data_IF_801640365684
#
_entry.id   IF_801640365684
#
_cell.length_a   1.000
_cell.length_b   1.000
_cell.length_c   1.000
_cell.angle_alpha   90.00
_cell.angle_beta   90.00
_cell.angle_gamma   90.00
#
_symmetry.space_group_name_H-M   'P 1'
#
loop_
_entity.id
_entity.type
_entity.pdbx_description
1 polymer ?
#
# COMPACT_ATOMS: atom_id res chain seq x y z
N UNK A 1 -0.96 16.92 0.09
CA UNK A 1 -0.15 16.06 0.03
C UNK A 1 -0.08 15.10 1.30
N UNK A 2 -0.34 13.79 0.70
CA UNK A 2 0.22 12.44 1.87
C UNK A 2 1.16 11.54 1.49
N UNK A 3 1.61 11.41 2.98
CA UNK A 3 2.92 10.17 2.96
C UNK A 3 2.62 9.00 3.69
N UNK A 4 2.53 7.89 3.46
CA UNK A 4 2.81 6.93 3.94
C UNK A 4 3.69 6.01 4.38
N UNK A 5 3.94 6.06 5.59
CA UNK A 5 4.77 4.38 6.27
C UNK A 5 4.16 3.33 5.83
N UNK A 6 4.70 2.82 4.73
CA UNK A 6 4.13 1.55 3.91
C UNK A 6 4.54 0.41 4.60
N UNK A 7 4.09 -0.40 5.49
CA UNK A 7 3.85 -1.18 5.96
C UNK A 7 3.01 -2.72 5.65
N UNK A 8 3.95 -3.97 4.75
CA UNK A 8 3.10 -4.57 4.82
C UNK A 8 3.09 -6.29 5.19
N UNK A 9 3.59 -6.01 6.68
CA UNK A 9 3.86 -7.14 7.83
C UNK A 9 2.15 -7.50 8.59
N UNK A 10 1.16 -6.41 8.31
CA UNK A 10 0.15 -6.95 8.66
C UNK A 10 -0.81 -8.09 7.43
N UNK A 11 -0.16 -7.97 6.42
CA UNK A 11 -1.04 -9.08 5.63
C UNK A 11 -1.17 -10.93 5.92
N UNK A 12 -2.05 -11.49 5.37
CA UNK A 12 -2.69 -12.45 5.93
C UNK A 12 -1.52 -13.74 5.91
N UNK A 13 -0.51 -13.88 5.41
CA UNK A 13 0.31 -14.86 5.06
C UNK A 13 1.81 -14.05 5.73
N UNK A 14 2.03 -12.63 6.57
CA UNK A 14 2.61 -12.38 7.06
C UNK A 14 2.41 -12.22 8.83
N UNK A 15 3.09 -11.47 9.37
CA UNK A 15 2.72 -11.32 11.01
C UNK A 15 1.60 -10.78 11.33
N UNK A 16 0.96 -10.17 10.77
CA UNK A 16 -0.72 -9.99 11.46
C UNK A 16 -1.54 -10.38 10.44
N UNK A 17 -1.43 -11.48 10.03
CA UNK A 17 -2.42 -12.23 9.31
C UNK A 17 -4.14 -11.64 9.09
N UNK A 18 -3.99 -10.22 9.07
CA UNK A 18 -5.15 -10.13 8.40
C UNK A 18 -5.62 -9.06 7.34
N UNK A 19 -4.75 -8.51 6.32
CA UNK A 19 -4.80 -7.57 5.13
C UNK A 19 -4.76 -9.20 4.32
N UNK A 20 -5.64 -9.07 3.18
CA UNK A 20 -5.09 -9.65 1.71
C UNK A 20 -4.45 -8.37 0.81
N UNK A 21 -3.82 -8.95 -0.12
CA UNK A 21 -2.82 -8.27 -1.33
C UNK A 21 -3.77 -7.41 -2.05
N UNK A 22 -5.08 -7.38 -2.51
CA UNK A 22 -6.05 -6.65 -2.88
C UNK A 22 -6.59 -5.26 -2.05
N UNK A 23 -6.07 -5.57 -0.32
CA UNK A 23 -6.42 -4.65 0.49
C UNK A 23 -5.36 -3.40 0.02
N UNK A 24 -4.50 -3.56 0.23
CA UNK A 24 -2.96 -2.95 -0.38
C UNK A 24 -3.41 -1.97 -1.49
N UNK A 25 -3.72 -2.70 -2.89
CA UNK A 25 -4.60 -1.76 -3.79
C UNK A 25 -5.46 -0.39 -3.10
N UNK A 26 -6.28 -1.32 -2.64
CA UNK A 26 -7.23 -0.41 -2.23
C UNK A 26 -6.95 0.79 -1.14
N UNK A 27 -6.12 0.54 -0.52
CA UNK A 27 -5.66 1.46 0.17
C UNK A 27 -4.82 2.31 -0.35
N UNK A 28 -3.82 2.05 -1.35
CA UNK A 28 -3.07 3.22 -2.58
C UNK A 28 -4.39 3.99 -3.12
N UNK A 29 -5.47 3.27 -3.63
CA UNK A 29 -6.34 4.10 -4.63
C UNK A 29 -6.96 5.00 -3.14
N UNK A 30 -7.41 4.88 -2.54
CA UNK A 30 -8.00 5.63 -1.32
C UNK A 30 -7.07 6.61 -0.88
N UNK A 31 -5.79 6.72 -0.81
CA UNK A 31 -4.55 7.22 -0.66
C UNK A 31 -4.51 8.26 -1.77
N UNK A 32 -4.48 8.29 -3.00
CA UNK A 32 -4.59 9.00 -4.46
C UNK A 32 -5.37 9.63 -4.44
N UNK A 33 -6.65 8.83 -4.04
CA UNK A 33 -7.89 10.34 -4.33
C UNK A 33 -8.17 11.03 -2.98
N UNK A 34 -7.17 11.00 -2.34
CA UNK A 34 -7.29 11.76 -0.74
C UNK A 34 -6.16 13.08 -1.35
N UNK A 35 -5.61 12.11 -1.92
CA UNK A 35 -4.31 13.57 -2.22
C UNK A 35 -5.02 14.72 -3.18
N UNK A 36 -5.39 13.56 -3.94
CA UNK A 36 -6.05 14.39 -5.19
C UNK A 36 -6.99 15.25 -5.67
N UNK A 37 -8.21 15.39 -4.05
CA UNK A 37 -9.10 15.91 -3.39
C UNK A 37 -8.55 17.19 -2.71
N UNK A 38 -7.26 16.73 -2.54
CA UNK A 38 -6.62 18.28 -1.73
C UNK A 38 -5.22 19.25 -2.27
N UNK A 39 -5.42 18.99 -4.07
CA UNK A 39 -4.92 19.38 -4.79
C UNK A 39 -3.39 19.39 -4.69
N UNK A 40 -2.49 18.11 -3.99
CA UNK A 40 -1.67 17.33 -3.87
C UNK A 40 -1.04 15.84 -4.43
N UNK A 41 0.30 15.83 -3.95
CA UNK A 41 0.47 14.25 -4.69
C UNK A 41 0.54 13.09 -3.51
N UNK A 42 1.18 12.46 -3.79
CA UNK A 42 0.97 11.32 -2.49
C UNK A 42 2.38 10.10 -2.39
N UNK A 43 3.56 9.79 -1.66
CA UNK A 43 4.70 9.01 -2.01
C UNK A 43 4.02 7.72 -0.65
N UNK A 44 4.86 6.78 -0.32
CA UNK A 44 4.81 5.64 0.36
C UNK A 44 6.97 5.81 0.91
N UNK A 45 7.09 5.45 1.98
CA UNK A 45 7.96 4.53 2.11
C UNK A 45 7.96 3.57 2.84
N UNK A 46 9.13 2.52 2.41
CA UNK A 46 8.74 1.29 2.61
C UNK A 46 9.35 0.87 4.16
N UNK A 47 8.66 0.28 5.09
CA UNK A 47 8.86 0.04 6.38
C UNK A 47 8.46 -1.48 6.69
N UNK A 48 7.69 -2.14 7.39
CA UNK A 48 7.70 -3.56 7.70
C UNK A 48 7.49 -4.55 6.38
N UNK A 49 7.39 -5.78 6.75
CA UNK A 49 7.13 -6.65 5.47
C UNK A 49 8.31 -8.16 5.47
N UNK A 50 8.16 -8.81 6.03
CA UNK A 50 8.65 -10.01 6.42
C UNK A 50 8.72 -11.43 5.89
N UNK A 51 7.89 -11.61 5.30
CA UNK A 51 7.71 -12.54 4.36
C UNK A 51 7.94 -12.71 3.00
N UNK A 52 8.96 -12.98 2.58
CA UNK A 52 9.65 -12.34 1.44
C UNK A 52 9.32 -12.73 -0.42
N UNK A 53 8.49 -14.04 0.24
CA UNK A 53 7.65 -14.77 -0.98
C UNK A 53 6.14 -13.68 -1.07
N UNK A 54 5.80 -13.12 -0.92
CA UNK A 54 4.52 -11.99 -0.21
C UNK A 54 5.04 -10.51 -0.97
N UNK A 55 6.06 -9.92 0.27
CA UNK A 55 6.51 -9.00 0.28
C UNK A 55 5.99 -7.79 -1.54
N UNK A 56 7.31 -8.93 -2.24
CA UNK A 56 6.85 -7.73 -3.63
C UNK A 56 5.67 -7.67 -4.21
N UNK A 57 4.92 -8.35 -4.25
CA UNK A 57 3.24 -8.83 -4.61
C UNK A 57 2.55 -7.73 -4.16
N UNK A 58 2.81 -7.54 -2.42
CA UNK A 58 2.08 -6.99 -1.98
C UNK A 58 2.68 -5.14 -2.13
N UNK A 59 3.62 -4.67 -2.36
CA UNK A 59 3.97 -3.65 -2.63
C UNK A 59 3.86 -3.21 -4.23
N UNK A 60 4.05 -4.34 -4.85
CA UNK A 60 3.29 -3.74 -6.40
C UNK A 60 2.07 -3.57 -6.33
N UNK A 61 0.73 -4.41 -5.78
CA UNK A 61 -0.11 -3.83 -5.30
C UNK A 61 -0.86 -2.39 -4.60
N UNK A 62 0.21 -2.22 -3.56
CA UNK A 62 0.02 -0.61 -3.17
C UNK A 62 0.16 0.20 -4.44
N UNK A 63 0.99 0.37 -4.82
CA UNK A 63 2.13 0.91 -6.37
C UNK A 63 0.86 0.72 -7.34
N UNK A 64 0.01 -0.52 -7.91
CA UNK A 64 -0.92 -0.08 -8.57
C UNK A 64 -2.03 0.75 -7.94
N UNK A 65 -2.39 0.86 -7.15
CA UNK A 65 -2.93 1.48 -6.24
C UNK A 65 -3.31 3.18 -6.53
N UNK A 66 -1.70 3.57 -6.76
CA UNK A 66 -1.64 4.46 -6.34
C UNK A 66 -1.25 5.17 -7.78
N UNK A 67 -1.43 4.27 -8.83
CA UNK A 67 -1.03 4.71 -10.62
C UNK A 67 -2.68 4.84 -11.26
N UNK A 68 -2.75 6.25 -11.75
CA UNK A 68 -3.89 6.62 -12.34
C UNK A 68 -4.35 5.53 -13.43
N UNK A 69 -5.27 5.48 -13.94
CA UNK A 69 -6.24 4.89 -15.07
C UNK A 69 -6.65 5.67 -15.86
#
# INVERSE_FOLDING_TARGET
MIAASAGFDNHEADWGGLLKTEDYTFMGKLMRETAQRNHGGCFGILEGGYNHSILGKNVLAFVEGLEEK
#
